data_IF_547844422078
#
_entry.id   IF_547844422078
#
_cell.length_a   1.000
_cell.length_b   1.000
_cell.length_c   1.000
_cell.angle_alpha   90.00
_cell.angle_beta   90.00
_cell.angle_gamma   90.00
#
_symmetry.space_group_name_H-M   'P 1'
#
loop_
_entity.id
_entity.type
_entity.pdbx_description
1 polymer ?
#
# COMPACT_ATOMS: atom_id res chain seq x y z
N UNK A 1 -2.22 1.18 -33.98
CA UNK A 1 -2.68 0.61 -32.44
C UNK A 1 -2.18 1.15 -31.89
N UNK A 2 -3.07 1.70 -31.30
CA UNK A 2 -2.31 2.57 -29.62
C UNK A 2 -2.80 1.42 -28.51
N UNK A 3 -1.24 1.08 -28.19
CA UNK A 3 -0.91 -0.18 -27.12
C UNK A 3 -1.33 1.25 -25.33
N UNK A 4 -1.90 1.63 -25.55
CA UNK A 4 -2.14 2.68 -24.31
C UNK A 4 -3.02 2.10 -23.27
N UNK A 5 -2.38 1.82 -22.00
CA UNK A 5 -3.64 1.30 -20.87
C UNK A 5 -4.14 2.05 -19.69
N UNK A 6 -3.94 3.18 -20.52
CA UNK A 6 -4.24 4.36 -19.67
C UNK A 6 -5.63 4.56 -20.15
N UNK A 7 -6.82 4.52 -19.43
CA UNK A 7 -7.99 5.69 -19.72
C UNK A 7 -8.03 6.55 -19.39
N UNK A 8 -8.05 7.69 -20.16
CA UNK A 8 -7.35 9.42 -20.04
C UNK A 8 -7.54 10.22 -18.81
N UNK A 9 -8.32 9.67 -17.67
CA UNK A 9 -8.89 9.94 -16.53
C UNK A 9 -8.42 9.75 -15.17
N UNK A 10 -7.78 11.51 -14.98
CA UNK A 10 -6.63 11.25 -13.61
C UNK A 10 -7.18 12.35 -12.80
N UNK A 11 -6.79 12.08 -11.75
CA UNK A 11 -7.74 12.68 -10.24
C UNK A 11 -6.55 13.18 -9.67
N UNK A 12 -6.68 14.23 -9.15
CA UNK A 12 -5.57 15.10 -7.91
C UNK A 12 -6.22 14.62 -6.76
N UNK A 13 -5.74 13.82 -5.76
CA UNK A 13 -6.09 14.00 -4.39
C UNK A 13 -5.20 15.00 -3.47
N UNK A 14 -5.88 14.88 -2.35
CA UNK A 14 -5.83 15.81 -1.30
C UNK A 14 -4.49 15.92 -0.57
N UNK A 15 -3.90 14.56 -0.26
CA UNK A 15 -2.51 13.68 0.05
C UNK A 15 -1.23 14.17 -1.17
N UNK A 16 -2.07 14.62 -2.05
CA UNK A 16 -0.79 14.76 -3.18
C UNK A 16 -0.46 13.54 -4.35
N UNK A 17 -1.53 12.72 -3.97
CA UNK A 17 -1.78 11.23 -5.26
C UNK A 17 -2.49 11.92 -6.24
N UNK A 18 -2.22 11.18 -7.64
CA UNK A 18 -2.84 10.96 -8.61
C UNK A 18 -3.25 9.75 -8.60
N UNK A 19 -4.88 9.72 -8.39
CA UNK A 19 -5.35 8.04 -9.42
C UNK A 19 -5.80 8.76 -11.25
N UNK A 20 -5.12 7.52 -11.15
CA UNK A 20 -5.29 7.50 -13.13
C UNK A 20 -6.25 5.89 -13.23
N UNK A 21 -7.22 6.21 -13.89
CA UNK A 21 -7.77 5.02 -14.43
C UNK A 21 -7.18 4.54 -15.80
N UNK A 22 -7.46 2.89 -15.42
CA UNK A 22 -6.61 1.93 -16.31
C UNK A 22 -7.66 1.05 -16.98
N UNK A 23 -7.73 0.19 -17.91
CA UNK A 23 -8.76 -0.66 -18.07
C UNK A 23 -8.58 -2.06 -16.54
N UNK A 24 -7.74 -2.06 -16.03
CA UNK A 24 -7.79 -2.99 -15.38
C UNK A 24 -8.16 -1.98 -13.88
N UNK A 25 -8.89 -0.77 -13.75
CA UNK A 25 -9.44 -0.03 -12.89
C UNK A 25 -8.66 0.99 -12.01
N UNK A 26 -8.75 1.47 -11.13
CA UNK A 26 -7.96 2.84 -10.45
C UNK A 26 -6.75 2.69 -10.13
N UNK A 27 -5.80 3.22 -10.39
CA UNK A 27 -4.33 3.23 -9.96
C UNK A 27 -3.70 4.56 -9.23
N UNK A 28 -3.61 4.14 -7.57
CA UNK A 28 -2.65 5.80 -7.49
C UNK A 28 -1.32 5.32 -8.17
N UNK A 29 -1.01 6.99 -8.36
CA UNK A 29 0.51 7.34 -8.40
C UNK A 29 0.80 8.28 -7.99
N UNK A 30 2.27 8.60 -7.86
CA UNK A 30 2.61 10.13 -7.17
C UNK A 30 3.33 9.90 -5.72
N UNK A 31 3.58 10.69 -4.96
CA UNK A 31 4.62 10.81 -3.91
C UNK A 31 4.06 11.11 -2.67
N UNK A 32 3.51 10.09 -1.79
CA UNK A 32 2.71 10.39 -0.55
C UNK A 32 3.81 11.06 0.42
N UNK A 33 3.71 12.32 0.80
CA UNK A 33 4.47 13.36 1.76
C UNK A 33 4.46 12.96 3.00
N UNK A 34 5.08 11.98 3.37
CA UNK A 34 5.63 11.23 5.16
C UNK A 34 6.42 12.12 5.70
N UNK A 35 6.49 13.33 6.26
CA UNK A 35 7.80 13.44 6.68
C UNK A 35 7.90 12.69 8.66
N UNK A 36 8.97 11.51 8.01
CA UNK A 36 9.12 11.15 9.79
C UNK A 36 10.66 10.77 9.76
N UNK A 37 10.81 11.09 10.69
CA UNK A 37 12.62 11.07 11.31
C UNK A 37 13.19 9.83 11.69
N UNK A 38 14.00 9.04 11.37
CA UNK A 38 14.46 7.38 11.18
C UNK A 38 14.97 7.26 13.15
N UNK A 39 14.20 7.23 14.23
CA UNK A 39 14.61 7.52 15.35
C UNK A 39 13.27 6.07 16.29
N UNK A 40 12.50 5.51 15.20
CA UNK A 40 11.08 4.62 15.99
C UNK A 40 10.67 3.78 15.06
N UNK A 41 11.14 2.83 15.43
CA UNK A 41 10.37 1.28 14.45
C UNK A 41 8.79 1.30 15.20
N UNK A 42 8.92 1.58 16.60
CA UNK A 42 7.70 1.25 16.99
C UNK A 42 6.65 2.37 16.48
N UNK A 43 7.34 3.69 15.92
CA UNK A 43 6.30 4.57 14.83
C UNK A 43 6.03 4.49 13.89
N UNK A 44 6.74 3.48 13.40
CA UNK A 44 6.83 3.07 11.77
C UNK A 44 5.92 1.94 11.97
N UNK A 45 5.86 0.75 12.81
CA UNK A 45 4.57 -0.15 13.02
C UNK A 45 3.62 0.61 13.44
N UNK A 46 3.45 1.39 14.06
CA UNK A 46 2.02 1.99 14.67
C UNK A 46 1.12 2.26 13.09
N UNK A 47 1.85 3.12 12.64
CA UNK A 47 1.86 4.02 11.43
C UNK A 47 1.22 3.01 10.17
N UNK A 48 1.88 1.86 10.22
CA UNK A 48 1.74 0.26 9.51
C UNK A 48 0.23 -0.43 9.58
N UNK A 49 0.06 -0.66 11.17
CA UNK A 49 -1.23 -1.00 11.70
C UNK A 49 -2.26 0.27 11.07
N UNK A 50 -2.26 1.55 10.87
CA UNK A 50 -3.09 1.98 11.01
C UNK A 50 -3.77 1.47 9.46
N UNK A 51 -2.47 1.54 8.53
CA UNK A 51 -2.82 1.56 6.90
C UNK A 51 -3.52 -0.37 6.86
N UNK A 52 -2.71 -0.94 7.68
CA UNK A 52 -3.80 -2.30 7.46
C UNK A 52 -5.32 -2.55 8.31
N UNK A 53 -5.61 -1.70 8.93
CA UNK A 53 -6.77 -1.76 9.40
C UNK A 53 -7.83 -0.84 8.76
N UNK A 54 -7.07 0.00 7.82
CA UNK A 54 -7.85 0.60 6.69
C UNK A 54 -7.90 -0.26 5.32
N UNK A 55 -7.11 -0.70 5.25
CA UNK A 55 -7.16 -2.38 3.94
C UNK A 55 -8.26 -3.16 4.27
N UNK A 56 -8.32 -3.81 5.56
CA UNK A 56 -9.17 -4.52 6.34
C UNK A 56 -10.83 -4.56 6.77
N UNK A 57 -10.82 -3.08 6.79
CA UNK A 57 -11.80 -2.19 6.94
C UNK A 57 -12.61 -2.12 5.00
N UNK A 58 -11.79 -1.56 4.18
CA UNK A 58 -12.07 -1.95 2.81
C UNK A 58 -12.33 -3.16 2.72
N UNK A 59 -12.09 -4.24 2.95
CA UNK A 59 -11.96 -5.95 2.19
C UNK A 59 -10.94 -6.17 1.37
N UNK A 60 -9.71 -5.52 1.40
CA UNK A 60 -8.90 -5.16 0.43
C UNK A 60 -7.80 -6.71 1.28
N UNK A 61 -7.46 -6.80 2.67
CA UNK A 61 -7.27 -7.71 3.05
C UNK A 61 -8.17 -8.58 4.12
N UNK A 62 -7.38 -9.41 4.92
CA UNK A 62 -8.29 -10.36 5.82
C UNK A 62 -7.27 -11.05 6.54
N UNK A 63 -8.48 -10.74 7.88
CA UNK A 63 -7.28 -11.26 9.37
C UNK A 63 -6.98 -12.68 8.65
N UNK A 64 -5.64 -12.81 8.53
CA UNK A 64 -5.41 -15.22 8.23
C UNK A 64 -6.09 -15.76 9.76
N UNK A 65 -6.62 -16.88 9.87
CA UNK A 65 -7.25 -17.09 11.15
C UNK A 65 -6.51 -18.00 12.20
N UNK A 66 -6.10 -18.22 12.78
CA UNK A 66 -4.96 -18.49 13.90
C UNK A 66 -5.16 -20.40 13.08
N UNK A 67 -6.25 -20.33 13.19
CA UNK A 67 -6.72 -21.96 12.72
C UNK A 67 -5.18 -22.62 11.40
N UNK A 68 -5.10 -21.72 10.57
CA UNK A 68 -4.30 -21.97 9.93
C UNK A 68 -2.84 -21.93 9.83
N UNK A 69 -2.42 -21.59 11.14
CA UNK A 69 -0.61 -21.34 11.53
C UNK A 69 -0.65 -23.07 12.35
N UNK A 70 -1.56 -23.89 12.38
CA UNK A 70 -1.20 -25.12 12.73
C UNK A 70 -1.23 -26.60 11.68
N UNK A 71 -1.90 -25.91 10.89
CA UNK A 71 -2.03 -26.74 9.82
C UNK A 71 -1.35 -26.75 8.34
N UNK A 72 -0.09 -26.75 8.59
CA UNK A 72 1.38 -27.13 7.70
C UNK A 72 1.16 -26.16 6.19
N UNK A 73 0.74 -25.62 5.90
CA UNK A 73 0.68 -24.80 4.54
C UNK A 73 0.34 -23.71 4.22
N UNK A 74 0.90 -23.01 5.07
CA UNK A 74 1.04 -21.46 4.71
C UNK A 74 2.46 -21.10 4.16
N UNK A 75 2.30 -20.89 3.48
CA UNK A 75 3.61 -20.82 1.98
C UNK A 75 3.98 -18.67 2.20
N UNK A 76 4.65 -18.53 3.16
CA UNK A 76 4.72 -17.12 3.12
C UNK A 76 5.82 -16.84 2.15
N UNK A 77 5.48 -15.98 1.32
CA UNK A 77 6.79 -15.21 0.52
C UNK A 77 7.73 -14.38 1.59
N UNK A 78 8.49 -14.60 0.95
CA UNK A 78 9.89 -13.65 1.53
C UNK A 78 9.80 -12.29 1.41
N UNK A 79 9.29 -11.80 2.35
CA UNK A 79 8.91 -10.11 2.25
C UNK A 79 10.13 -9.53 3.27
N UNK A 80 10.94 -8.64 2.52
CA UNK A 80 11.47 -7.76 3.40
C UNK A 80 11.19 -6.43 3.48
N UNK A 81 10.47 -5.48 4.51
CA UNK A 81 10.21 -4.17 4.66
C UNK A 81 10.95 -3.61 3.75
N UNK A 82 10.56 -2.94 2.86
CA UNK A 82 11.06 -2.30 2.18
C UNK A 82 10.81 -0.13 2.42
N UNK A 83 11.47 0.26 3.43
CA UNK A 83 11.47 1.54 3.37
C UNK A 83 11.78 2.43 2.95
N UNK A 84 10.83 3.20 1.82
CA UNK A 84 11.51 3.85 0.74
C UNK A 84 11.60 5.31 1.62
N UNK A 85 13.25 5.19 1.55
CA UNK A 85 13.84 6.48 2.18
C UNK A 85 13.99 8.26 1.50
N UNK A 86 14.00 7.83 0.31
CA UNK A 86 13.96 8.90 -0.73
C UNK A 86 12.57 9.98 -1.11
N UNK A 87 11.74 9.85 0.14
CA UNK A 87 11.03 10.99 0.44
C UNK A 87 11.52 12.09 0.86
N UNK A 88 12.50 13.00 1.25
CA UNK A 88 13.14 13.91 1.48
C UNK A 88 13.34 15.25 0.50
N UNK A 89 12.29 15.65 -0.34
CA UNK A 89 12.18 16.46 -1.43
C UNK A 89 11.11 17.00 -1.41
#
# INVERSE_FOLDING_TARGET
MSTSLYTRNRRQLACGLVATETFLGWTLMGKISTRVPRSNDQKLLNQYQEIFDEWAAEEIIERVSRYYSDVEQCHYLPHRPVVKSCCTL
#
